data_IF_534503316998
#
_entry.id   IF_534503316998
#
_cell.length_a   1.000
_cell.length_b   1.000
_cell.length_c   1.000
_cell.angle_alpha   90.00
_cell.angle_beta   90.00
_cell.angle_gamma   90.00
#
_symmetry.space_group_name_H-M   'P 1'
#
loop_
_entity.id
_entity.type
_entity.pdbx_description
1 polymer ?
#
# COMPACT_ATOMS: atom_id res chain seq x y z
N UNK A 1 -9.62 -26.88 -49.09
CA UNK A 1 -9.41 -27.61 -47.82
C UNK A 1 -10.41 -28.70 -47.79
N UNK A 2 -9.76 -29.70 -47.37
CA UNK A 2 -10.88 -30.60 -46.59
C UNK A 2 -12.17 -30.39 -45.37
N UNK A 3 -12.80 -30.71 -45.25
CA UNK A 3 -13.30 -30.49 -43.99
C UNK A 3 -12.53 -31.40 -42.78
N UNK A 4 -12.14 -30.80 -41.64
CA UNK A 4 -11.19 -31.04 -40.58
C UNK A 4 -9.99 -30.32 -40.94
N UNK A 5 -9.93 -29.69 -41.64
CA UNK A 5 -8.68 -29.36 -42.11
C UNK A 5 -8.44 -28.52 -41.54
N UNK A 6 -6.69 -28.05 -40.76
CA UNK A 6 -6.37 -26.92 -39.71
C UNK A 6 -5.55 -26.13 -39.91
N UNK A 7 -5.86 -25.04 -40.14
CA UNK A 7 -4.71 -23.49 -40.98
C UNK A 7 -4.35 -22.89 -40.04
N UNK A 8 -3.24 -23.17 -39.70
CA UNK A 8 -1.96 -22.04 -39.01
C UNK A 8 -1.62 -21.07 -39.86
N UNK A 9 -1.62 -19.84 -38.84
CA UNK A 9 -0.91 -18.49 -39.08
C UNK A 9 -0.15 -17.87 -38.20
N UNK A 10 0.66 -16.89 -38.49
CA UNK A 10 1.06 -16.26 -37.54
C UNK A 10 0.81 -14.74 -38.04
N UNK A 11 0.87 -13.76 -37.05
CA UNK A 11 1.42 -12.10 -37.44
C UNK A 11 2.23 -11.35 -36.31
N UNK A 12 2.16 -10.20 -37.08
CA UNK A 12 2.88 -10.06 -35.48
C UNK A 12 2.42 -8.32 -35.28
N UNK A 13 2.47 -7.93 -34.22
CA UNK A 13 2.46 -6.47 -33.15
C UNK A 13 3.12 -6.37 -32.59
N UNK A 14 3.33 -4.75 -33.47
CA UNK A 14 4.90 -3.78 -32.93
C UNK A 14 4.13 -2.55 -32.37
N UNK A 15 5.00 -2.77 -31.05
CA UNK A 15 4.58 -0.73 -30.29
C UNK A 15 5.34 -0.10 -30.85
N UNK A 16 5.32 0.70 -31.95
CA UNK A 16 5.94 1.84 -32.88
C UNK A 16 5.86 3.31 -31.69
N UNK A 17 5.43 3.04 -30.48
CA UNK A 17 5.32 4.24 -29.74
C UNK A 17 6.19 4.31 -28.53
N UNK A 18 6.49 5.53 -28.32
CA UNK A 18 7.74 5.83 -26.59
C UNK A 18 7.44 5.02 -25.45
N UNK A 19 6.21 4.87 -25.31
CA UNK A 19 5.55 4.08 -23.92
C UNK A 19 5.25 2.87 -24.45
N UNK A 20 5.62 1.76 -23.36
CA UNK A 20 4.41 0.66 -22.99
C UNK A 20 3.13 0.64 -22.83
N UNK A 21 2.56 -0.48 -23.68
CA UNK A 21 1.17 -0.64 -23.48
C UNK A 21 0.99 -2.01 -23.52
N UNK A 22 -0.21 -1.63 -23.01
CA UNK A 22 -1.16 -3.28 -22.87
C UNK A 22 -1.75 -3.43 -24.37
N UNK A 23 -2.04 -4.34 -24.84
CA UNK A 23 -2.58 -4.81 -26.45
C UNK A 23 -3.31 -6.53 -26.10
N UNK A 24 -4.34 -6.30 -26.78
CA UNK A 24 -5.30 -7.78 -27.21
C UNK A 24 -6.08 -7.29 -28.50
N UNK A 25 -5.62 -8.77 -28.89
CA UNK A 25 -6.48 -9.52 -30.15
C UNK A 25 -7.59 -9.89 -29.83
N UNK A 26 -8.53 -9.96 -30.97
CA UNK A 26 -9.71 -10.38 -31.14
C UNK A 26 -9.86 -11.12 -32.50
N UNK A 27 -10.32 -12.12 -32.94
CA UNK A 27 -10.84 -12.32 -34.77
C UNK A 27 -11.87 -11.03 -34.35
N UNK A 28 -12.32 -10.29 -35.59
CA UNK A 28 -13.66 -9.65 -36.07
C UNK A 28 -14.77 -10.65 -36.74
N UNK A 29 -14.27 -11.83 -37.16
CA UNK A 29 -15.00 -12.39 -38.22
C UNK A 29 -16.01 -12.47 -38.21
N UNK A 30 -16.80 -11.54 -39.08
CA UNK A 30 -18.83 -11.50 -38.50
C UNK A 30 -19.16 -12.60 -39.54
N UNK A 31 -19.25 -13.74 -38.78
CA UNK A 31 -20.22 -15.27 -38.87
C UNK A 31 -19.52 -15.92 -40.08
N UNK A 32 -18.80 -15.59 -41.21
CA UNK A 32 -18.51 -16.35 -42.41
C UNK A 32 -16.89 -15.79 -42.36
N UNK A 33 -16.37 -16.73 -42.76
CA UNK A 33 -14.35 -16.59 -42.98
C UNK A 33 -14.71 -16.80 -44.79
N UNK A 34 -15.44 -17.13 -45.52
CA UNK A 34 -15.62 -17.55 -46.68
C UNK A 34 -17.03 -16.86 -46.97
N UNK A 35 -16.92 -16.50 -48.31
CA UNK A 35 -18.15 -15.53 -49.16
C UNK A 35 -19.13 -16.80 -49.53
N UNK A 36 -20.50 -16.80 -48.89
CA UNK A 36 -21.48 -17.86 -49.07
C UNK A 36 -21.58 -18.93 -48.96
N UNK A 37 -20.75 -19.36 -47.68
CA UNK A 37 -20.12 -20.53 -46.66
C UNK A 37 -21.35 -20.82 -45.68
N UNK A 38 -22.36 -21.49 -45.35
CA UNK A 38 -23.51 -21.86 -44.47
C UNK A 38 -22.54 -22.14 -43.20
N UNK A 39 -21.49 -22.49 -43.71
CA UNK A 39 -20.64 -22.88 -42.12
C UNK A 39 -19.56 -22.43 -41.49
N UNK A 40 -19.87 -21.66 -40.24
CA UNK A 40 -18.31 -20.78 -39.75
C UNK A 40 -17.19 -21.44 -39.77
N UNK A 41 -16.77 -21.16 -40.17
CA UNK A 41 -15.06 -21.60 -39.56
C UNK A 41 -15.13 -21.37 -38.08
N UNK A 42 -14.51 -22.38 -37.35
CA UNK A 42 -13.67 -21.86 -35.81
C UNK A 42 -12.64 -20.75 -36.15
N UNK A 43 -12.15 -19.97 -35.43
CA UNK A 43 -11.20 -19.14 -35.31
C UNK A 43 -10.96 -19.29 -34.17
N UNK A 44 -9.48 -19.77 -33.61
CA UNK A 44 -9.32 -19.17 -32.46
C UNK A 44 -7.54 -19.09 -32.18
N UNK A 45 -7.25 -17.78 -31.55
CA UNK A 45 -5.89 -17.64 -30.83
C UNK A 45 -5.56 -18.35 -30.34
N UNK A 46 -4.28 -19.35 -30.71
CA UNK A 46 -3.27 -20.55 -29.85
C UNK A 46 -2.82 -19.90 -29.07
N UNK A 47 -1.99 -18.24 -28.96
CA UNK A 47 -0.57 -18.12 -28.94
C UNK A 47 -0.70 -16.52 -28.55
N UNK A 48 -0.66 -15.71 -27.15
CA UNK A 48 -0.65 -14.45 -27.13
C UNK A 48 -1.51 -13.22 -27.34
N UNK A 49 -2.80 -14.13 -27.53
CA UNK A 49 -3.91 -13.08 -26.87
C UNK A 49 -4.06 -11.84 -26.56
N UNK A 50 -3.47 -11.46 -25.14
CA UNK A 50 -2.89 -10.32 -24.65
C UNK A 50 -1.50 -10.42 -24.42
N UNK A 51 -0.98 -9.21 -24.06
CA UNK A 51 0.26 -9.38 -23.75
C UNK A 51 0.54 -7.47 -23.86
N UNK A 52 1.64 -7.42 -22.49
CA UNK A 52 2.63 -5.74 -22.89
C UNK A 52 3.33 -6.24 -23.83
N UNK A 53 3.84 -4.79 -24.29
CA UNK A 53 4.72 -4.22 -25.50
C UNK A 53 5.27 -3.06 -24.78
N UNK A 54 6.89 -3.24 -24.80
CA UNK A 54 7.83 -2.10 -24.40
C UNK A 54 7.66 -1.19 -25.49
N UNK A 55 8.30 -0.28 -25.28
CA UNK A 55 8.54 0.96 -26.39
C UNK A 55 9.33 -0.08 -27.40
N UNK A 56 9.02 -0.02 -28.69
CA UNK A 56 9.83 -0.63 -29.81
C UNK A 56 9.51 -1.82 -30.01
N UNK A 57 8.92 -2.85 -28.93
CA UNK A 57 9.50 -4.21 -29.04
C UNK A 57 7.68 -4.94 -30.11
N UNK A 58 8.03 -5.76 -30.07
CA UNK A 58 6.81 -6.55 -31.28
C UNK A 58 6.65 -8.10 -30.44
N UNK A 59 5.62 -8.63 -30.62
CA UNK A 59 4.98 -9.59 -30.18
C UNK A 59 4.38 -10.41 -31.84
N UNK A 60 4.46 -12.00 -31.88
CA UNK A 60 4.17 -13.30 -33.22
C UNK A 60 2.66 -13.45 -32.13
N UNK A 61 1.54 -13.07 -32.87
CA UNK A 61 0.38 -13.56 -32.49
C UNK A 61 0.33 -14.60 -33.51
N UNK A 62 -0.32 -16.14 -32.77
CA UNK A 62 -0.49 -17.56 -33.68
C UNK A 62 -2.04 -17.54 -33.04
N UNK A 63 -2.69 -17.88 -34.61
CA UNK A 63 -3.89 -18.32 -34.67
C UNK A 63 -4.14 -19.72 -35.10
N UNK A 64 -5.12 -20.14 -35.14
CA UNK A 64 -5.46 -21.43 -36.06
C UNK A 64 -6.80 -21.29 -36.01
N UNK A 65 -7.20 -21.86 -37.68
CA UNK A 65 -8.53 -21.97 -38.40
C UNK A 65 -9.15 -23.41 -38.25
N UNK A 66 -10.12 -24.14 -37.49
CA UNK A 66 -11.08 -25.25 -37.58
C UNK A 66 -11.94 -25.18 -38.60
N UNK A 67 -11.93 -25.96 -40.03
CA UNK A 67 -13.18 -26.49 -40.50
C UNK A 67 -14.27 -27.58 -40.17
N UNK A 68 -15.32 -26.80 -39.94
CA UNK A 68 -15.88 -27.73 -39.76
C UNK A 68 -15.77 -29.24 -40.37
N UNK A 69 -16.00 -30.48 -39.86
CA UNK A 69 -15.85 -32.10 -40.12
C UNK A 69 -17.46 -32.29 -40.87
N UNK A 70 -18.60 -31.54 -40.95
CA UNK A 70 -19.87 -31.43 -41.25
C UNK A 70 -19.95 -31.20 -42.52
N UNK A 71 -19.02 -29.81 -43.00
CA UNK A 71 -19.33 -28.81 -44.27
C UNK A 71 -19.08 -29.55 -45.20
N UNK A 72 -18.57 -30.82 -45.57
CA UNK A 72 -18.27 -31.82 -46.77
C UNK A 72 -17.70 -30.74 -47.79
N UNK A 73 -17.84 -30.77 -48.93
CA UNK A 73 -17.09 -30.08 -50.05
C UNK A 73 -17.32 -28.50 -50.50
N UNK A 74 -18.10 -27.92 -49.28
CA UNK A 74 -18.33 -26.97 -49.26
C UNK A 74 -17.62 -25.66 -49.37
N UNK A 75 -15.90 -26.16 -49.04
CA UNK A 75 -14.95 -25.09 -48.70
C UNK A 75 -14.32 -25.34 -49.87
N UNK A 76 -14.42 -25.89 -50.64
CA UNK A 76 -13.60 -26.31 -51.87
C UNK A 76 -13.33 -25.30 -52.84
N UNK A 77 -12.15 -24.66 -52.79
CA UNK A 77 -11.55 -23.58 -54.30
C UNK A 77 -12.04 -21.87 -53.41
N UNK A 78 -12.89 -21.62 -51.94
CA UNK A 78 -13.22 -20.63 -51.46
C UNK A 78 -12.12 -20.03 -51.11
N UNK A 79 -12.00 -18.74 -50.94
CA UNK A 79 -11.15 -17.57 -50.82
C UNK A 79 -11.77 -17.11 -48.86
N UNK A 80 -11.04 -16.73 -48.50
CA UNK A 80 -11.91 -16.05 -47.04
C UNK A 80 -10.98 -14.77 -46.69
N UNK A 81 -11.54 -13.74 -46.07
CA UNK A 81 -10.57 -13.07 -44.89
C UNK A 81 -10.71 -13.11 -43.57
N UNK A 82 -9.34 -12.96 -43.03
CA UNK A 82 -9.45 -12.63 -41.63
C UNK A 82 -9.22 -11.38 -41.18
N UNK A 83 -10.04 -10.95 -40.43
CA UNK A 83 -9.72 -9.59 -39.96
C UNK A 83 -9.84 -9.49 -38.59
N UNK A 84 -8.45 -8.69 -37.90
CA UNK A 84 -8.09 -9.18 -36.03
C UNK A 84 -8.80 -7.44 -35.80
N UNK A 85 -9.23 -7.63 -34.73
CA UNK A 85 -9.10 -6.02 -33.87
C UNK A 85 -7.96 -6.48 -32.94
N UNK A 86 -6.90 -5.31 -32.69
CA UNK A 86 -6.04 -5.12 -32.17
C UNK A 86 -6.71 -4.06 -31.00
N UNK A 87 -6.81 -4.23 -29.84
CA UNK A 87 -7.48 -2.56 -28.49
C UNK A 87 -6.01 -3.15 -28.24
N UNK A 88 -5.56 -1.43 -27.98
CA UNK A 88 -4.30 -1.44 -27.05
C UNK A 88 -4.98 -0.14 -26.40
N UNK A 89 -3.91 0.13 -24.87
CA UNK A 89 -4.08 1.20 -24.16
C UNK A 89 -2.54 1.34 -23.37
N UNK A 90 -2.30 2.55 -23.50
CA UNK A 90 -1.00 2.84 -22.81
C UNK A 90 -0.88 3.12 -21.15
N UNK A 91 -0.04 2.65 -20.53
CA UNK A 91 -0.14 2.21 -18.56
C UNK A 91 1.88 2.52 -18.02
N UNK A 92 1.10 3.18 -17.34
CA UNK A 92 2.60 3.32 -16.00
C UNK A 92 3.49 1.93 -16.11
N UNK A 93 2.23 0.91 -15.34
CA UNK A 93 2.47 -0.49 -15.04
C UNK A 93 1.49 -1.43 -15.83
N UNK A 94 2.33 -2.26 -15.76
CA UNK A 94 1.65 -3.91 -16.49
C UNK A 94 1.24 -4.85 -15.87
N UNK A 95 0.08 -4.96 -15.90
CA UNK A 95 -1.00 -5.98 -15.33
C UNK A 95 -2.01 -6.31 -16.83
N UNK A 96 -1.25 -6.50 -17.74
CA UNK A 96 -2.19 -6.03 -18.83
C UNK A 96 -3.35 -7.73 -18.74
N UNK A 97 -3.09 -8.38 -17.88
CA UNK A 97 -3.69 -10.04 -17.67
C UNK A 97 -4.92 -9.45 -17.22
N UNK A 98 -4.89 -8.83 -15.76
CA UNK A 98 -5.66 -8.25 -14.73
C UNK A 98 -7.10 -7.49 -15.45
N UNK A 99 -6.44 -6.54 -16.68
CA UNK A 99 -6.92 -5.55 -17.34
C UNK A 99 -8.31 -6.14 -17.79
N UNK A 100 -7.84 -6.86 -19.22
CA UNK A 100 -9.28 -7.84 -19.92
C UNK A 100 -9.81 -8.62 -19.38
N UNK A 101 -9.54 -9.43 -17.79
CA UNK A 101 -10.07 -10.34 -17.22
C UNK A 101 -11.80 -9.36 -16.37
N UNK A 102 -11.13 -8.14 -16.36
CA UNK A 102 -12.49 -7.13 -15.62
C UNK A 102 -13.60 -7.13 -16.70
N UNK A 103 -13.33 -6.80 -17.76
CA UNK A 103 -14.02 -6.48 -19.07
C UNK A 103 -14.86 -7.98 -19.79
N UNK A 104 -14.17 -9.12 -19.71
CA UNK A 104 -15.03 -10.26 -20.50
C UNK A 104 -16.41 -10.62 -19.67
N UNK A 105 -16.21 -9.96 -18.18
CA UNK A 105 -17.84 -10.85 -17.67
C UNK A 105 -17.31 -12.02 -17.00
N UNK A 106 -16.78 -12.60 -17.33
CA UNK A 106 -16.43 -14.08 -16.57
C UNK A 106 -15.28 -13.79 -15.21
N UNK A 107 -16.04 -13.08 -14.12
CA UNK A 107 -16.01 -13.04 -12.78
C UNK A 107 -15.53 -14.79 -11.99
N UNK A 108 -14.54 -14.98 -11.82
CA UNK A 108 -14.43 -16.33 -11.10
C UNK A 108 -12.80 -16.09 -11.05
N UNK A 109 -12.91 -16.05 -9.26
CA UNK A 109 -11.16 -15.27 -9.05
C UNK A 109 -10.35 -16.47 -8.91
N UNK A 110 -8.72 -15.84 -9.14
CA UNK A 110 -7.51 -16.32 -8.20
C UNK A 110 -7.15 -17.65 -8.51
N UNK A 111 -5.49 -17.48 -9.55
CA UNK A 111 -4.27 -17.76 -9.79
C UNK A 111 -3.08 -17.90 -9.96
N UNK A 112 -2.44 -17.28 -10.30
CA UNK A 112 -0.62 -16.99 -10.75
C UNK A 112 -0.19 -17.02 -11.72
N UNK A 113 0.34 -15.67 -12.65
CA UNK A 113 0.61 -14.52 -12.70
C UNK A 113 2.01 -14.52 -11.68
N UNK A 114 3.14 -14.39 -12.10
CA UNK A 114 4.61 -13.96 -12.26
C UNK A 114 4.22 -12.69 -12.73
N UNK A 115 3.64 -12.07 -12.06
CA UNK A 115 4.02 -10.45 -11.42
C UNK A 115 4.84 -10.36 -10.48
N UNK A 116 6.02 -9.57 -10.36
CA UNK A 116 6.42 -9.76 -8.89
C UNK A 116 5.63 -8.61 -8.45
N UNK A 117 5.33 -8.84 -7.28
CA UNK A 117 4.58 -7.89 -6.55
C UNK A 117 5.23 -6.81 -5.98
N UNK A 118 5.47 -5.58 -6.14
CA UNK A 118 6.17 -4.42 -5.70
C UNK A 118 5.86 -4.89 -3.92
N UNK A 119 6.95 -4.93 -3.61
CA UNK A 119 7.24 -4.87 -2.08
C UNK A 119 7.47 -3.98 -1.37
N UNK A 120 7.21 -3.78 -0.41
CA UNK A 120 8.15 -2.33 0.55
C UNK A 120 8.24 -2.47 1.81
N UNK A 121 9.42 -1.39 2.36
CA UNK A 121 9.72 -2.13 3.73
C UNK A 121 9.30 -0.48 4.33
N UNK A 122 8.47 -0.75 5.50
CA UNK A 122 8.57 0.12 6.52
C UNK A 122 9.36 0.19 7.63
N UNK A 123 10.28 1.30 7.56
CA UNK A 123 11.52 1.60 8.66
C UNK A 123 11.11 2.26 9.56
N UNK A 124 11.29 1.55 11.08
CA UNK A 124 11.01 2.30 12.20
C UNK A 124 12.13 3.10 12.54
N UNK A 125 11.91 4.67 12.82
CA UNK A 125 13.60 5.66 13.59
C UNK A 125 12.46 5.66 14.95
N UNK A 126 12.86 5.04 15.86
CA UNK A 126 12.46 5.42 17.44
C UNK A 126 12.63 7.20 18.13
N UNK A 127 13.44 7.54 17.20
CA UNK A 127 14.20 9.00 18.05
C UNK A 127 14.29 8.71 19.40
N UNK A 128 15.29 7.65 19.28
CA UNK A 128 16.08 7.73 20.69
C UNK A 128 15.34 6.66 21.97
N UNK A 129 13.96 6.21 21.65
CA UNK A 129 13.52 5.16 21.83
C UNK A 129 14.17 3.48 21.58
N UNK A 130 13.48 2.70 22.71
CA UNK A 130 13.74 0.86 21.88
C UNK A 130 14.08 1.09 20.75
N UNK A 131 14.75 0.00 20.37
CA UNK A 131 14.64 -0.82 18.47
C UNK A 131 13.20 -1.09 18.36
N UNK A 132 12.89 -1.06 16.85
CA UNK A 132 12.07 -1.81 16.32
C UNK A 132 12.41 -1.72 15.11
N UNK A 133 12.04 -3.43 15.00
CA UNK A 133 12.56 -3.76 13.67
C UNK A 133 11.17 -3.52 12.51
N UNK A 134 12.49 -3.55 11.37
CA UNK A 134 11.41 -3.00 9.89
C UNK A 134 10.35 -4.39 9.72
N UNK A 135 9.53 -3.85 9.37
CA UNK A 135 8.29 -4.59 8.34
C UNK A 135 8.98 -4.47 6.64
N UNK A 136 9.09 -5.82 6.54
CA UNK A 136 9.66 -6.09 4.98
C UNK A 136 8.67 -6.58 4.11
N UNK A 137 8.41 -6.48 2.77
CA UNK A 137 7.45 -7.82 1.99
C UNK A 137 6.22 -7.08 1.73
N UNK A 138 5.99 -5.82 2.21
CA UNK A 138 4.57 -5.61 2.48
C UNK A 138 3.96 -5.00 1.04
N UNK A 139 3.14 -6.16 0.47
CA UNK A 139 2.48 -5.83 -0.94
C UNK A 139 2.25 -4.56 -0.87
N UNK A 140 2.46 -3.62 -2.55
CA UNK A 140 2.00 -2.51 -2.36
C UNK A 140 0.54 -2.28 -2.16
N UNK A 141 -0.18 -0.87 -1.52
CA UNK A 141 -1.37 -0.68 -0.84
C UNK A 141 -2.08 -1.55 0.10
N UNK A 142 -1.12 -2.44 0.38
CA UNK A 142 -1.44 -3.30 1.93
C UNK A 142 -1.29 -1.88 2.88
N UNK A 143 -1.88 -2.71 4.46
CA UNK A 143 -1.51 -2.01 5.20
C UNK A 143 -1.11 -2.96 6.23
N UNK A 144 -0.36 -2.61 7.43
CA UNK A 144 1.02 -2.99 8.37
C UNK A 144 0.07 -3.12 9.55
N UNK A 145 0.28 -4.47 10.01
CA UNK A 145 -0.15 -4.36 12.22
C UNK A 145 1.23 -3.85 12.13
N UNK A 146 0.93 -2.62 12.92
CA UNK A 146 2.25 -2.00 13.75
C UNK A 146 2.79 -2.99 14.96
N UNK A 147 4.13 -2.73 15.11
CA UNK A 147 5.05 -3.46 16.53
C UNK A 147 4.42 -2.87 17.73
N UNK A 148 4.50 -3.53 18.67
CA UNK A 148 4.54 -3.35 19.90
C UNK A 148 5.04 -1.61 20.05
N UNK A 149 4.46 -0.84 21.13
CA UNK A 149 4.64 1.08 21.04
C UNK A 149 6.79 0.76 21.71
N UNK A 150 7.27 1.61 21.25
CA UNK A 150 8.91 1.59 21.71
C UNK A 150 8.56 2.10 22.92
N UNK A 151 9.42 2.09 23.78
CA UNK A 151 9.93 2.74 25.44
C UNK A 151 10.97 4.23 25.26
N UNK A 152 10.49 4.84 25.63
CA UNK A 152 11.54 6.12 25.66
C UNK A 152 11.83 6.68 27.81
N UNK A 153 12.57 6.44 28.11
CA UNK A 153 12.70 7.03 29.33
C UNK A 153 12.33 8.62 29.94
N UNK A 154 11.30 8.90 30.88
CA UNK A 154 10.39 9.90 31.08
C UNK A 154 9.74 10.65 29.55
N UNK A 155 9.07 10.05 28.77
CA UNK A 155 8.38 10.49 27.79
C UNK A 155 7.10 9.26 27.25
N UNK A 156 6.22 9.95 27.02
CA UNK A 156 5.05 9.36 26.33
C UNK A 156 4.93 9.00 24.92
N UNK A 157 4.95 7.96 24.56
CA UNK A 157 4.58 7.19 23.12
C UNK A 157 4.04 8.29 22.51
N UNK A 158 3.21 9.19 21.77
CA UNK A 158 2.12 9.40 20.81
C UNK A 158 1.46 9.02 19.61
N UNK A 159 2.92 8.24 18.71
CA UNK A 159 2.26 7.25 17.78
C UNK A 159 3.91 7.69 16.87
N UNK A 160 3.29 7.34 15.45
CA UNK A 160 4.34 6.81 14.38
C UNK A 160 4.04 7.94 13.32
N UNK A 161 4.37 8.72 12.75
CA UNK A 161 4.46 9.78 11.86
C UNK A 161 5.41 9.66 10.65
N UNK A 162 4.75 10.01 9.88
CA UNK A 162 5.48 10.25 8.06
C UNK A 162 6.47 11.08 8.04
N UNK A 163 5.72 12.15 8.82
CA UNK A 163 6.86 13.36 9.06
C UNK A 163 6.24 14.22 9.97
N UNK A 164 6.14 15.52 10.26
CA UNK A 164 5.73 15.98 11.95
C UNK A 164 4.22 16.38 12.23
N UNK A 165 3.51 16.36 11.02
CA UNK A 165 1.86 16.31 11.15
C UNK A 165 1.35 14.84 10.92
N UNK A 166 1.81 14.16 9.79
CA UNK A 166 0.68 13.01 8.80
C UNK A 166 1.30 11.63 9.99
N UNK A 167 -0.17 11.75 10.60
CA UNK A 167 0.46 10.52 11.14
C UNK A 167 0.02 8.70 10.60
N UNK A 168 0.93 7.67 11.27
CA UNK A 168 1.24 6.77 10.15
C UNK A 168 0.07 5.55 11.06
N UNK A 169 -0.65 5.24 10.60
CA UNK A 169 -1.34 3.96 11.62
C UNK A 169 -1.65 2.93 10.98
N UNK A 170 -2.57 2.08 11.77
CA UNK A 170 -2.85 0.49 10.68
C UNK A 170 -3.71 0.28 9.17
N UNK A 171 -4.29 1.48 9.43
CA UNK A 171 -5.33 1.92 8.39
C UNK A 171 -4.27 2.79 7.06
N UNK A 172 -2.98 2.84 7.25
CA UNK A 172 -1.74 3.65 6.41
C UNK A 172 -1.39 2.67 4.93
N UNK A 173 -2.29 2.56 3.91
CA UNK A 173 -1.21 1.95 2.55
C UNK A 173 -0.33 2.22 2.70
N UNK A 174 0.70 1.12 2.29
CA UNK A 174 1.81 1.16 2.16
C UNK A 174 2.08 0.84 0.75
N UNK A 175 2.79 2.12 -0.16
CA UNK A 175 2.83 2.35 -2.00
C UNK A 175 4.12 2.58 -2.18
N UNK A 176 5.12 2.94 -0.69
CA UNK A 176 6.59 2.97 -1.52
C UNK A 176 7.29 2.29 0.04
N UNK A 177 8.77 2.30 -0.17
CA UNK A 177 9.77 2.38 1.11
C UNK A 177 9.54 3.43 2.02
N UNK A 178 8.48 3.40 2.93
CA UNK A 178 8.50 4.77 4.04
C UNK A 178 9.24 4.50 5.42
N UNK A 179 9.82 5.52 6.22
CA UNK A 179 10.37 5.73 6.86
C UNK A 179 9.61 6.35 7.97
N UNK A 180 9.10 5.74 9.43
CA UNK A 180 8.36 6.63 10.00
C UNK A 180 9.12 6.46 11.38
N UNK A 181 8.41 8.01 12.17
CA UNK A 181 9.15 8.56 13.20
C UNK A 181 8.19 8.19 14.34
N UNK A 182 8.77 7.98 15.11
CA UNK A 182 8.58 8.16 16.84
C UNK A 182 8.34 9.32 17.45
N UNK A 183 6.82 9.89 17.89
CA UNK A 183 6.68 10.89 18.50
C UNK A 183 6.71 10.78 19.77
N UNK A 184 7.00 11.49 20.75
CA UNK A 184 7.20 11.74 22.25
C UNK A 184 6.50 12.93 22.61
N UNK A 185 6.14 12.69 24.04
CA UNK A 185 5.39 13.59 24.82
C UNK A 185 6.29 13.73 25.92
N UNK A 186 7.15 14.62 26.64
CA UNK A 186 8.12 14.34 27.59
C UNK A 186 7.24 14.44 28.63
N UNK A 187 7.58 13.46 29.82
CA UNK A 187 6.95 13.04 30.97
C UNK A 187 7.15 14.55 31.67
N UNK A 188 6.64 15.10 32.38
CA UNK A 188 6.47 16.15 33.41
C UNK A 188 7.26 15.45 34.82
N UNK A 189 8.70 15.31 34.77
CA UNK A 189 9.59 14.84 36.39
C UNK A 189 8.89 16.20 37.45
N UNK A 190 8.36 16.15 38.00
CA UNK A 190 8.13 17.05 39.00
C UNK A 190 8.82 16.03 40.15
N UNK A 191 9.67 16.86 40.62
CA UNK A 191 10.53 16.27 41.61
C UNK A 191 9.92 15.81 43.43
N UNK A 192 10.58 15.38 44.08
CA UNK A 192 10.04 14.94 45.41
C UNK A 192 9.93 16.38 46.09
N UNK A 193 9.59 16.57 46.94
CA UNK A 193 9.67 17.51 47.83
C UNK A 193 10.82 17.25 48.96
N UNK A 194 11.91 17.87 48.71
CA UNK A 194 12.82 18.81 49.69
C UNK A 194 12.88 19.62 50.75
N UNK A 195 12.91 19.48 52.06
CA UNK A 195 12.68 20.19 52.65
C UNK A 195 14.43 21.94 52.34
N UNK A 196 13.56 22.82 51.66
CA UNK A 196 14.93 23.74 51.40
C UNK A 196 16.28 23.56 52.82
N UNK A 197 17.16 23.76 52.50
CA UNK A 197 18.56 23.92 53.44
C UNK A 197 19.35 25.37 53.48
N UNK A 198 18.57 26.34 54.66
CA UNK A 198 19.39 27.43 54.68
C UNK A 198 21.30 27.79 54.66
N UNK A 199 21.67 28.16 53.50
CA UNK A 199 21.03 29.10 52.95
C UNK A 199 20.95 29.04 51.72
N UNK A 200 19.88 28.85 50.69
CA UNK A 200 19.40 28.39 49.22
C UNK A 200 18.41 29.40 49.51
N UNK A 201 17.53 29.80 48.27
CA UNK A 201 16.35 30.38 48.31
C UNK A 201 15.85 28.79 48.00
N UNK A 202 14.62 29.00 48.98
CA UNK A 202 13.19 27.91 49.29
C UNK A 202 12.87 27.72 47.57
N UNK A 203 11.56 27.44 46.98
CA UNK A 203 11.12 26.94 46.30
C UNK A 203 10.50 28.42 45.38
N UNK A 204 10.48 28.49 44.15
CA UNK A 204 9.94 29.63 44.06
C UNK A 204 8.34 29.87 43.54
N UNK A 205 8.17 30.91 43.63
CA UNK A 205 6.93 30.86 42.74
C UNK A 205 6.49 30.33 41.63
N UNK A 206 5.47 29.27 41.90
CA UNK A 206 5.14 28.24 39.99
C UNK A 206 5.74 27.15 40.25
N UNK A 207 6.68 26.93 41.18
CA UNK A 207 7.56 25.56 41.32
C UNK A 207 6.72 24.53 41.25
N UNK A 208 6.86 23.52 40.67
CA UNK A 208 5.89 22.10 40.83
C UNK A 208 6.55 21.17 41.82
N UNK A 209 5.80 20.39 42.66
CA UNK A 209 6.70 18.92 43.14
C UNK A 209 5.45 18.09 43.53
N UNK A 210 6.33 16.86 43.96
CA UNK A 210 5.23 15.90 44.18
C UNK A 210 5.52 15.85 45.72
N UNK A 211 4.35 15.66 46.95
CA UNK A 211 4.33 15.23 48.20
C UNK A 211 3.25 14.78 48.49
N UNK A 212 3.43 13.38 49.29
CA UNK A 212 2.35 12.54 49.70
C UNK A 212 1.04 11.89 48.73
N UNK A 213 2.01 11.51 47.22
CA UNK A 213 0.96 11.19 46.28
C UNK A 213 -0.02 11.98 45.78
N UNK A 214 0.38 13.29 46.43
CA UNK A 214 -0.47 14.41 45.58
C UNK A 214 0.61 15.59 44.65
N UNK A 215 0.68 16.16 43.46
CA UNK A 215 1.12 17.20 42.98
C UNK A 215 0.49 18.98 43.47
N UNK A 216 1.82 19.33 43.59
CA UNK A 216 1.41 20.77 44.27
C UNK A 216 2.53 21.83 43.87
N UNK A 217 1.57 23.22 43.64
CA UNK A 217 2.39 24.13 42.97
C UNK A 217 2.64 25.63 44.26
N UNK A 218 3.81 25.78 44.09
CA UNK A 218 4.17 27.21 45.20
C UNK A 218 3.05 28.35 44.86
N UNK A 219 2.91 28.93 45.87
CA UNK A 219 1.95 30.11 45.26
C UNK A 219 3.01 31.37 45.70
N UNK A 220 3.74 31.50 46.05
CA UNK A 220 5.14 32.14 46.35
C UNK A 220 6.60 31.70 46.36
N UNK A 221 7.40 33.18 46.37
CA UNK A 221 8.58 33.22 46.10
C UNK A 221 9.36 32.60 47.45
N UNK A 222 10.62 31.82 47.42
CA UNK A 222 11.41 31.44 48.84
C UNK A 222 10.44 30.65 49.63
N UNK A 223 9.25 29.80 49.26
CA UNK A 223 8.62 28.77 50.03
C UNK A 223 9.28 27.59 50.82
N UNK A 224 9.62 28.05 51.97
CA UNK A 224 10.45 26.98 53.08
C UNK A 224 9.39 25.93 53.61
N UNK A 225 8.27 26.23 53.04
CA UNK A 225 7.11 24.96 54.12
C UNK A 225 6.84 23.66 53.28
N UNK A 226 6.75 22.90 53.70
CA UNK A 226 5.68 21.44 53.37
C UNK A 226 4.41 21.57 52.43
N UNK A 227 4.17 20.94 51.59
CA UNK A 227 2.23 20.83 51.58
C UNK A 227 1.88 20.96 52.40
N UNK A 228 0.24 21.41 52.61
CA UNK A 228 -0.85 20.66 53.53
C UNK A 228 -0.60 19.41 53.52
N UNK A 229 -0.10 18.85 54.81
CA UNK A 229 -0.06 17.37 55.24
C UNK A 229 1.18 16.88 56.25
N UNK A 230 1.80 17.42 56.30
CA UNK A 230 2.92 17.70 57.19
C UNK A 230 2.40 18.83 58.24
N UNK A 231 3.07 18.79 59.85
CA UNK A 231 2.57 18.95 60.73
C UNK A 231 2.34 20.62 60.77
N UNK A 232 1.10 20.86 60.90
CA UNK A 232 0.52 22.48 60.86
C UNK A 232 -0.75 22.96 60.28
N UNK A 233 -1.45 23.47 60.66
CA UNK A 233 -2.49 24.36 59.96
C UNK A 233 -2.29 25.52 59.17
N UNK A 234 -1.13 26.11 58.70
CA UNK A 234 -0.62 27.21 58.19
C UNK A 234 -0.56 27.14 56.97
N UNK A 235 -0.52 25.85 56.46
CA UNK A 235 0.75 25.83 55.13
C UNK A 235 -0.37 25.36 54.01
N UNK A 236 -1.27 25.68 54.35
CA UNK A 236 -3.00 25.66 53.00
C UNK A 236 -2.66 26.98 52.62
N UNK A 237 -2.22 28.17 52.54
CA UNK A 237 -2.31 29.13 51.84
C UNK A 237 -0.95 28.99 50.95
N UNK A 238 0.40 28.46 51.21
CA UNK A 238 1.53 28.60 50.52
C UNK A 238 1.80 27.69 49.44
N UNK A 239 0.50 26.80 49.25
CA UNK A 239 0.43 25.73 48.20
C UNK A 239 -1.05 25.22 47.45
N UNK A 240 -0.46 25.14 46.30
CA UNK A 240 -2.65 24.84 45.86
C UNK A 240 -1.67 23.49 44.99
N UNK A 241 -3.03 22.22 45.41
CA UNK A 241 -3.07 21.35 44.76
C UNK A 241 -3.42 20.90 43.49
N UNK A 242 -2.30 20.71 42.49
CA UNK A 242 -2.76 20.65 41.31
C UNK A 242 -4.20 19.44 41.32
N UNK A 243 -3.61 17.75 41.26
CA UNK A 243 -3.90 16.71 41.36
C UNK A 243 -3.51 15.66 42.30
N UNK A 244 -4.34 14.38 42.14
CA UNK A 244 -3.68 13.33 42.88
C UNK A 244 -2.75 12.26 41.81
N UNK A 245 -2.07 11.90 42.15
CA UNK A 245 -1.42 11.15 41.68
C UNK A 245 -1.98 9.14 41.56
#
# INVERSE_FOLDING_TARGET
>A
MAPGDVIKGSFEVENIGSLPLCFRVKPETSWYLFEGGDYPAVVEITKNRTGGLNAGESRMVKYTVSLPLDAGNDYQNKQGKLKFIVDAVQKTHVDCAKYWEEFDGNGGDNGNGNGQEETYTVTFNSNGGSAVDPITGVTEGETVTLPADPTKEGHTFLGWFIDEETPFTAETPVTEDITVYAKWEAEEVIPDWVQPVWPAPGYSKGAVVKHDGSVWESLYYNNYAEPPGYRGKHNKYWWKKLYDL
#
